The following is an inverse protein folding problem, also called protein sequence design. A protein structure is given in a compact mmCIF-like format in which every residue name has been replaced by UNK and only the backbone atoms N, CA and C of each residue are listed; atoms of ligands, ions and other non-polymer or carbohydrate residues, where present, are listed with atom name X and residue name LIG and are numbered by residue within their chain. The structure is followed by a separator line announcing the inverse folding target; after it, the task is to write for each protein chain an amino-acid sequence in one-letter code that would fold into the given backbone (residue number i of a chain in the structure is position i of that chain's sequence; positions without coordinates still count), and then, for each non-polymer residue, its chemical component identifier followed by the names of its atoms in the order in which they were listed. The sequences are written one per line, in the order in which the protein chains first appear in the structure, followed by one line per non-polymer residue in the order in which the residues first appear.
data_IF_433800522327
#
_entry.id   IF_433800522327
#
_cell.length_a   1.000
_cell.length_b   1.000
_cell.length_c   1.000
_cell.angle_alpha   90.00
_cell.angle_beta   90.00
_cell.angle_gamma   90.00
#
_symmetry.space_group_name_H-M   'P 1'
#
loop_
_entity.id
_entity.type
_entity.pdbx_description
1 polymer ?
#
# COMPACT_ATOMS: atom_id res chain seq x y z
N UNK A 1 51.77 42.27 -15.86
CA UNK A 1 51.39 41.15 -15.09
C UNK A 1 50.01 41.38 -13.77
N UNK A 2 48.74 41.07 -14.79
CA UNK A 2 48.60 39.79 -14.91
C UNK A 2 48.79 38.42 -14.62
N UNK A 3 47.65 37.86 -13.97
CA UNK A 3 47.21 36.56 -14.14
C UNK A 3 45.36 36.63 -13.68
N UNK A 4 45.04 35.98 -14.62
CA UNK A 4 43.43 35.41 -15.12
C UNK A 4 43.58 34.50 -14.63
N UNK A 5 42.64 33.90 -13.56
CA UNK A 5 42.22 32.23 -13.66
C UNK A 5 40.91 32.63 -13.32
N UNK A 6 40.09 32.11 -14.21
CA UNK A 6 39.07 31.06 -14.68
C UNK A 6 39.01 30.13 -13.98
N UNK A 7 37.54 29.47 -13.69
CA UNK A 7 37.71 28.38 -12.78
C UNK A 7 36.32 28.02 -12.64
N UNK A 8 35.52 28.63 -13.45
CA UNK A 8 34.35 28.30 -13.83
C UNK A 8 34.27 27.03 -14.44
N UNK A 9 33.87 25.66 -14.14
CA UNK A 9 33.89 24.60 -14.41
C UNK A 9 32.63 24.69 -15.17
N UNK A 10 32.04 25.36 -16.55
CA UNK A 10 31.24 24.83 -17.32
C UNK A 10 30.80 23.17 -17.60
N UNK A 11 30.45 22.56 -16.63
CA UNK A 11 29.92 21.40 -16.92
C UNK A 11 28.79 21.90 -17.97
N UNK A 12 29.00 21.27 -19.29
CA UNK A 12 28.34 21.53 -20.04
C UNK A 12 27.32 20.39 -19.91
N UNK A 13 26.27 20.19 -19.52
CA UNK A 13 25.20 19.33 -19.30
C UNK A 13 24.50 18.83 -20.96
N UNK A 14 24.59 17.82 -21.34
CA UNK A 14 24.47 17.41 -22.80
C UNK A 14 23.33 17.88 -23.23
N UNK A 15 23.55 18.55 -24.12
CA UNK A 15 22.11 19.43 -25.13
C UNK A 15 21.14 18.10 -24.88
N UNK A 16 19.90 17.89 -24.30
CA UNK A 16 19.14 16.83 -24.44
C UNK A 16 17.81 17.22 -25.08
N UNK A 17 18.05 16.82 -26.26
CA UNK A 17 16.51 17.25 -27.37
C UNK A 17 15.78 15.62 -26.98
N UNK A 18 15.18 16.07 -26.25
CA UNK A 18 13.94 15.25 -26.24
C UNK A 18 12.74 15.97 -26.25
N UNK A 19 11.72 15.39 -27.21
CA UNK A 19 10.32 15.75 -26.70
C UNK A 19 9.78 15.86 -25.95
N UNK A 20 9.13 16.98 -25.53
CA UNK A 20 8.20 17.21 -24.34
C UNK A 20 7.60 16.22 -23.55
N UNK A 21 6.66 15.69 -24.90
CA UNK A 21 6.04 14.39 -24.73
C UNK A 21 6.27 13.42 -23.70
N UNK A 22 7.89 13.06 -24.06
CA UNK A 22 8.39 12.37 -23.50
C UNK A 22 8.97 12.32 -21.77
N UNK A 23 8.86 13.23 -21.65
CA UNK A 23 8.82 14.37 -20.11
C UNK A 23 7.15 14.27 -19.28
N UNK A 24 6.56 14.62 -19.93
CA UNK A 24 4.90 14.56 -19.73
C UNK A 24 4.32 13.11 -19.17
N UNK A 25 5.20 11.79 -20.40
CA UNK A 25 4.39 10.25 -20.06
C UNK A 25 5.62 10.43 -19.40
N UNK A 26 6.56 10.52 -18.43
CA UNK A 26 7.15 10.15 -17.29
C UNK A 26 6.81 10.81 -15.66
N UNK A 27 6.32 11.79 -15.78
CA UNK A 27 5.51 12.40 -14.77
C UNK A 27 4.40 11.89 -14.70
N UNK A 28 3.54 11.11 -15.80
CA UNK A 28 2.06 10.42 -15.80
C UNK A 28 1.90 9.30 -15.23
N UNK A 29 3.32 8.52 -15.73
CA UNK A 29 3.76 7.01 -15.19
C UNK A 29 4.13 7.09 -14.00
N UNK A 30 4.86 8.27 -13.30
CA UNK A 30 5.20 8.10 -12.00
C UNK A 30 4.08 8.66 -11.04
N UNK A 31 3.26 9.64 -11.20
CA UNK A 31 1.92 9.64 -10.80
C UNK A 31 0.81 8.12 -10.77
N UNK A 32 0.80 7.62 -11.42
CA UNK A 32 -0.11 6.60 -11.53
C UNK A 32 0.54 5.37 -11.11
N UNK A 33 1.66 5.33 -11.00
CA UNK A 33 2.71 4.30 -9.94
C UNK A 33 2.88 4.52 -8.64
N UNK A 34 2.67 5.90 -8.56
CA UNK A 34 2.55 6.56 -6.99
C UNK A 34 0.82 5.81 -5.99
N UNK A 35 0.03 6.54 -7.37
CA UNK A 35 -1.55 5.68 -6.97
C UNK A 35 -1.55 4.36 -6.67
N UNK A 36 -0.97 4.24 -7.67
CA UNK A 36 -1.32 2.09 -7.89
C UNK A 36 -0.42 1.90 -6.20
N UNK A 37 0.30 2.33 -5.92
CA UNK A 37 1.25 1.73 -5.09
C UNK A 37 0.27 1.64 -3.41
N UNK A 38 -0.04 2.89 -3.37
CA UNK A 38 -0.90 3.17 -2.58
C UNK A 38 -2.04 2.80 -2.13
N UNK A 39 -3.15 2.90 -3.48
CA UNK A 39 -4.07 1.63 -3.97
C UNK A 39 -4.02 0.20 -2.91
N UNK A 40 -2.83 -0.54 -3.78
CA UNK A 40 -2.47 -1.43 -3.08
C UNK A 40 -2.56 -1.47 -1.64
N UNK A 41 -1.26 -0.29 -1.22
CA UNK A 41 -1.13 -0.65 0.39
C UNK A 41 -2.72 -0.64 1.27
N UNK A 42 -3.52 0.24 1.17
CA UNK A 42 -5.00 0.34 1.60
C UNK A 42 -5.92 -0.54 1.56
N UNK A 43 -5.54 -1.27 0.53
CA UNK A 43 -6.55 -2.68 0.25
C UNK A 43 -6.16 -3.36 1.57
N UNK A 44 -5.10 -3.67 1.53
CA UNK A 44 -5.29 -4.97 2.68
C UNK A 44 -6.14 -4.37 4.13
N UNK A 45 -5.85 -2.77 4.74
CA UNK A 45 -6.36 -2.58 5.82
C UNK A 45 -8.16 -2.50 5.62
N UNK A 46 -8.69 -2.56 4.68
CA UNK A 46 -9.96 -2.52 4.09
C UNK A 46 -10.21 -4.55 3.70
N UNK A 47 -9.80 -5.13 3.20
CA UNK A 47 -10.35 -6.45 3.04
C UNK A 47 -10.15 -7.30 4.06
N UNK A 48 -9.23 -7.23 5.05
CA UNK A 48 -9.04 -7.64 6.56
C UNK A 48 -10.07 -7.64 6.99
N UNK A 49 -10.90 -6.53 7.23
CA UNK A 49 -12.16 -6.64 7.31
C UNK A 49 -13.31 -7.43 7.13
N UNK A 50 -13.36 -7.81 5.65
CA UNK A 50 -13.71 -8.43 5.04
C UNK A 50 -13.58 -10.33 5.44
N UNK A 51 -12.08 -11.03 5.76
CA UNK A 51 -11.78 -11.97 6.07
C UNK A 51 -12.41 -12.16 7.68
N UNK A 52 -12.44 -11.63 8.13
CA UNK A 52 -12.38 -12.04 9.39
C UNK A 52 -14.12 -12.57 9.73
N UNK A 53 -14.43 -13.20 10.56
CA UNK A 53 -15.56 -13.83 11.55
C UNK A 53 -15.94 -12.40 12.69
N UNK A 54 -16.53 -11.50 12.24
CA UNK A 54 -16.76 -10.73 13.10
C UNK A 54 -17.61 -10.90 14.82
N UNK A 55 -18.49 -12.06 14.31
CA UNK A 55 -19.34 -12.32 14.76
C UNK A 55 -18.46 -13.39 16.36
N UNK A 56 -17.63 -14.62 15.36
CA UNK A 56 -16.88 -15.24 16.54
C UNK A 56 -15.44 -14.22 16.99
N UNK A 57 -14.95 -13.17 16.70
CA UNK A 57 -14.19 -12.52 17.00
C UNK A 57 -14.67 -11.91 18.80
N UNK A 58 -15.66 -10.81 18.07
CA UNK A 58 -16.32 -10.62 19.31
C UNK A 58 -17.32 -11.45 20.55
N UNK A 59 -17.27 -12.57 20.02
CA UNK A 59 -17.40 -13.35 21.87
C UNK A 59 -16.14 -13.78 21.95
N UNK A 60 -14.68 -14.07 20.99
CA UNK A 60 -13.62 -14.27 22.28
C UNK A 60 -13.12 -13.15 22.50
N UNK A 61 -13.34 -11.76 21.95
CA UNK A 61 -12.84 -10.78 22.68
C UNK A 61 -13.84 -10.23 23.97
N UNK A 62 -15.08 -10.29 23.96
CA UNK A 62 -15.91 -10.50 24.85
C UNK A 62 -15.87 -11.43 25.88
N UNK A 63 -15.69 -12.42 25.68
CA UNK A 63 -15.02 -13.69 26.79
C UNK A 63 -14.05 -13.59 28.04
N UNK A 64 -13.22 -12.66 27.72
CA UNK A 64 -12.36 -12.54 28.35
C UNK A 64 -12.43 -11.33 29.66
N UNK A 65 -13.93 -10.58 29.82
CA UNK A 65 -14.07 -9.77 30.63
C UNK A 65 -15.55 -10.42 31.36
N UNK A 66 -15.74 -11.13 31.29
CA UNK A 66 -16.58 -11.86 32.25
C UNK A 66 -16.01 -12.69 33.30
N UNK A 67 -15.54 -12.39 34.04
CA UNK A 67 -15.19 -13.09 35.58
C UNK A 67 -15.32 -12.15 36.88
N UNK A 68 -14.93 -11.13 36.34
CA UNK A 68 -13.91 -9.84 37.80
C UNK A 68 -15.01 -8.55 38.24
N UNK A 69 -16.15 -8.04 38.00
CA UNK A 69 -16.48 -7.18 38.30
C UNK A 69 -18.41 -7.29 39.19
N UNK A 70 -18.87 -7.19 39.68
CA UNK A 70 -20.12 -7.54 40.34
C UNK A 70 -21.35 -6.65 39.92
N UNK A 71 -22.00 -7.23 39.11
CA UNK A 71 -23.26 -6.60 38.40
C UNK A 71 -24.18 -5.91 39.72
N UNK A 72 -24.27 -4.70 39.26
CA UNK A 72 -25.15 -3.94 40.01
C UNK A 72 -25.91 -3.42 39.14
N UNK A 73 -27.30 -4.02 39.84
CA UNK A 73 -28.55 -3.60 38.92
C UNK A 73 -28.78 -2.55 38.20
N UNK A 74 -29.42 -2.73 36.83
CA UNK A 74 -29.96 -2.03 36.29
C UNK A 74 -30.96 -3.09 35.26
N UNK A 75 -32.27 -3.42 35.77
CA UNK A 75 -32.84 -3.78 35.22
C UNK A 75 -33.41 -4.52 33.49
N UNK A 76 -33.06 -5.49 33.04
CA UNK A 76 -33.63 -5.98 32.19
C UNK A 76 -34.64 -5.07 31.44
N UNK A 77 -34.61 -4.23 30.22
CA UNK A 77 -35.20 -3.93 28.74
C UNK A 77 -35.46 -5.11 28.14
N UNK A 78 -36.96 -5.21 27.56
CA UNK A 78 -37.60 -5.87 26.91
C UNK A 78 -36.48 -6.54 25.93
N UNK A 79 -36.67 -7.65 25.41
CA UNK A 79 -35.82 -7.72 23.99
C UNK A 79 -37.14 -7.44 22.73
N UNK A 80 -36.31 -6.23 22.80
CA UNK A 80 -36.99 -5.05 21.62
C UNK A 80 -35.68 -5.46 20.40
N UNK A 81 -35.75 -6.49 19.76
CA UNK A 81 -35.01 -6.71 18.17
C UNK A 81 -35.29 -5.41 17.52
N UNK A 82 -34.99 -4.11 18.17
CA UNK A 82 -34.82 -3.24 17.15
C UNK A 82 -33.32 -3.76 16.04
N UNK A 83 -33.73 -3.67 14.68
CA UNK A 83 -33.47 -3.16 13.82
C UNK A 83 -32.24 -2.45 13.75
N UNK A 84 -31.18 -2.61 14.70
CA UNK A 84 -29.67 -1.93 14.21
C UNK A 84 -29.44 -2.77 13.09
N UNK A 85 -29.58 -1.81 11.79
CA UNK A 85 -28.95 -2.35 10.65
C UNK A 85 -27.40 -2.71 11.10
N UNK A 86 -27.08 -3.98 11.74
CA UNK A 86 -26.12 -4.90 11.54
C UNK A 86 -25.51 -4.66 9.84
N UNK A 87 -25.03 -3.49 9.52
CA UNK A 87 -24.46 -3.99 8.30
C UNK A 87 -24.26 -5.34 8.23
N UNK A 88 -24.37 -6.40 7.15
CA UNK A 88 -24.56 -7.45 7.15
C UNK A 88 -23.70 -7.66 6.15
N UNK A 89 -22.39 -7.89 7.72
CA UNK A 89 -20.95 -8.19 7.17
C UNK A 89 -21.22 -9.85 6.94
N UNK A 90 -20.87 -9.98 5.98
CA UNK A 90 -20.64 -11.28 5.69
C UNK A 90 -19.57 -11.91 6.42
N UNK A 91 -19.91 -12.83 6.97
CA UNK A 91 -18.58 -13.13 7.93
C UNK A 91 -17.72 -14.40 7.29
N UNK A 92 -16.24 -13.49 7.52
CA UNK A 92 -14.99 -13.86 6.84
C UNK A 92 -15.10 -14.98 7.52
N UNK A 93 -14.10 -16.16 6.69
CA UNK A 93 -13.78 -17.53 7.38
C UNK A 93 -12.80 -17.94 8.55
N UNK A 94 -11.87 -16.59 8.44
CA UNK A 94 -10.97 -16.47 9.45
C UNK A 94 -11.19 -15.44 11.23
N UNK A 95 -10.80 -16.38 11.79
CA UNK A 95 -10.63 -15.93 13.48
C UNK A 95 -9.54 -15.42 13.69
N UNK A 96 -8.88 -14.43 13.76
CA UNK A 96 -8.03 -13.70 13.86
C UNK A 96 -7.82 -12.71 15.17
N UNK A 97 -7.37 -12.79 16.27
CA UNK A 97 -7.79 -11.81 17.21
C UNK A 97 -7.06 -10.80 17.01
N UNK A 98 -7.60 -9.06 17.23
CA UNK A 98 -7.26 -7.97 17.11
C UNK A 98 -5.33 -7.68 17.20
N UNK A 99 -5.42 -8.78 18.01
CA UNK A 99 -3.44 -8.71 18.46
C UNK A 99 -2.78 -9.46 16.92
N UNK A 100 -3.14 -10.19 16.71
CA UNK A 100 -2.76 -10.85 15.15
C UNK A 100 -2.97 -9.79 14.19
N UNK A 101 -4.15 -8.85 13.71
CA UNK A 101 -4.42 -8.52 12.83
C UNK A 101 -3.77 -7.05 12.87
N UNK A 102 -3.10 -6.65 13.93
CA UNK A 102 -2.31 -5.59 13.88
C UNK A 102 -0.58 -6.61 13.45
N UNK A 103 -0.29 -7.36 14.17
CA UNK A 103 1.08 -8.29 13.60
C UNK A 103 0.73 -8.17 11.64
N UNK A 104 -0.37 -9.05 11.04
CA UNK A 104 -0.36 -8.89 9.76
C UNK A 104 -0.43 -7.48 8.97
N UNK A 105 -0.98 -6.63 9.78
CA UNK A 105 -1.01 -5.15 9.10
C UNK A 105 0.80 -4.40 9.55
N UNK A 106 1.39 -4.87 10.34
CA UNK A 106 2.45 -4.42 11.01
C UNK A 106 3.90 -4.79 10.34
N UNK A 107 3.80 -6.30 9.60
CA UNK A 107 4.74 -6.91 9.43
C UNK A 107 5.26 -6.04 7.87
N UNK A 108 4.33 -5.74 7.44
CA UNK A 108 4.39 -4.96 5.84
C UNK A 108 5.73 -4.05 6.39
N UNK A 109 5.25 -2.95 7.62
CA UNK A 109 5.96 -1.70 7.60
C UNK A 109 7.72 -1.90 8.17
N UNK A 110 7.67 -3.29 9.00
CA UNK A 110 9.04 -3.88 9.19
C UNK A 110 9.95 -3.95 7.92
N UNK A 111 9.15 -4.53 7.18
CA UNK A 111 9.99 -4.90 5.89
C UNK A 111 10.16 -3.59 4.93
N UNK A 112 9.41 -2.46 5.19
CA UNK A 112 9.41 -1.27 4.48
C UNK A 112 10.20 -0.47 5.02
N UNK A 113 10.49 -0.04 6.39
CA UNK A 113 11.51 0.37 7.12
C UNK A 113 12.99 -0.08 6.56
N UNK A 114 13.93 -1.32 6.57
CA UNK A 114 14.62 -2.28 6.51
C UNK A 114 14.83 -1.85 5.15
N UNK A 115 14.00 -1.33 4.20
CA UNK A 115 14.84 -1.57 2.71
C UNK A 115 14.68 -0.38 2.37
N UNK A 116 14.65 0.79 3.15
CA UNK A 116 14.73 2.50 2.77
C UNK A 116 15.86 2.54 2.43
N UNK A 117 16.99 2.64 3.16
CA UNK A 117 18.22 2.78 3.18
C UNK A 117 18.99 2.06 2.46
N UNK A 118 18.91 0.98 2.08
CA UNK A 118 19.29 0.25 0.87
C UNK A 118 18.91 0.41 -0.22
N UNK A 119 17.70 0.34 -0.83
CA UNK A 119 16.64 0.72 -1.36
C UNK A 119 17.25 2.66 -2.04
N UNK A 120 17.35 3.22 -1.05
CA UNK A 120 18.02 4.73 -1.46
C UNK A 120 19.56 4.63 -2.62
N UNK A 121 20.09 3.78 -1.67
CA UNK A 121 21.67 3.28 -2.38
C UNK A 121 21.55 2.44 -3.87
N UNK A 122 20.54 1.45 -3.73
CA UNK A 122 20.32 0.82 -4.73
C UNK A 122 19.87 1.39 -6.30
N UNK A 123 19.39 2.46 -6.06
CA UNK A 123 18.18 3.72 -7.00
C UNK A 123 19.53 4.45 -7.84
N UNK A 124 20.59 4.86 -6.69
CA UNK A 124 21.62 5.39 -6.69
C UNK A 124 22.49 4.89 -8.46
N UNK A 125 22.79 3.43 -7.70
CA UNK A 125 23.58 2.52 -8.49
C UNK A 125 22.93 1.98 -10.10
N UNK A 126 21.49 1.18 -9.46
CA UNK A 126 21.08 0.88 -10.62
C UNK A 126 19.92 1.81 -11.20
N UNK A 127 19.62 2.41 -12.29
CA UNK A 127 18.56 3.58 -12.68
C UNK A 127 17.26 3.31 -12.39
N UNK A 128 17.12 4.78 -11.35
CA UNK A 128 15.71 4.25 -11.00
C UNK A 128 14.73 3.97 -11.53
N UNK A 129 14.55 3.83 -12.45
CA UNK A 129 13.19 3.55 -13.48
C UNK A 129 13.34 2.02 -13.31
N UNK A 130 14.27 1.55 -13.45
CA UNK A 130 14.28 0.11 -13.33
C UNK A 130 13.54 -0.87 -11.75
N UNK A 131 14.33 0.54 -10.69
CA UNK A 131 13.99 -0.11 -9.60
C UNK A 131 12.36 0.24 -8.76
N UNK A 132 12.55 1.26 -9.60
CA UNK A 132 10.82 1.88 -9.44
C UNK A 132 9.48 1.03 -9.87
N UNK A 133 9.95 0.33 -10.89
CA UNK A 133 8.95 -0.60 -11.80
C UNK A 133 9.33 -1.69 -10.94
N UNK A 134 10.34 -2.65 -10.78
CA UNK A 134 10.35 -3.71 -10.21
C UNK A 134 9.87 -3.78 -8.65
N UNK A 135 9.94 -2.21 -7.75
CA UNK A 135 9.69 -2.45 -6.91
C UNK A 135 8.05 -2.84 -6.53
N UNK A 136 7.13 -2.25 -7.62
CA UNK A 136 5.81 -2.04 -7.96
C UNK A 136 5.22 -3.74 -8.92
N UNK A 137 6.25 -3.88 -9.54
CA UNK A 137 6.25 -5.37 -10.21
C UNK A 137 6.00 -6.13 -9.14
N UNK A 138 6.84 -6.69 -8.08
CA UNK A 138 7.17 -7.95 -7.52
C UNK A 138 5.94 -7.49 -6.33
N UNK A 139 5.72 -6.40 -5.65
CA UNK A 139 4.81 -5.94 -4.70
C UNK A 139 3.32 -6.17 -5.61
N UNK A 140 2.94 -6.43 -6.76
CA UNK A 140 1.27 -6.48 -7.36
C UNK A 140 1.60 -8.16 -7.59
N UNK A 141 2.29 -8.79 -8.06
CA UNK A 141 2.51 -10.15 -8.03
C UNK A 141 2.64 -11.01 -6.48
N UNK A 142 2.89 -10.46 -5.43
CA UNK A 142 3.03 -10.89 -4.10
C UNK A 142 1.61 -10.46 -3.35
N UNK A 143 0.98 -9.34 -4.45
CA UNK A 143 -0.67 -8.90 -3.91
C UNK A 143 -1.57 -9.76 -4.06
N UNK A 144 -1.27 -10.87 -5.57
CA UNK A 144 -2.00 -11.76 -5.86
C UNK A 144 -1.80 -13.08 -5.08
N UNK A 145 -0.26 -13.25 -4.49
CA UNK A 145 -0.64 -14.38 -3.84
C UNK A 145 -0.81 -14.47 -2.90
N UNK A 146 -1.56 -12.87 -2.14
CA UNK A 146 -2.00 -12.90 -0.38
C UNK A 146 -3.08 -13.83 -0.48
N UNK A 147 -4.39 -14.18 -1.59
CA UNK A 147 -5.64 -14.89 -0.85
C UNK A 147 -5.23 -15.78 -0.69
N UNK A 148 -4.35 -16.47 -1.86
CA UNK A 148 -3.98 -18.38 -1.83
C UNK A 148 -3.35 -18.11 -0.08
N UNK A 149 -2.19 -17.11 -0.04
CA UNK A 149 -1.77 -17.11 1.20
C UNK A 149 -2.32 -17.22 2.72
N UNK A 150 -3.49 -16.62 2.53
CA UNK A 150 -4.13 -16.52 3.84
C UNK A 150 -5.32 -17.92 3.89
N UNK A 151 -5.47 -18.77 2.79
CA UNK A 151 -5.83 -20.15 3.00
C UNK A 151 -5.14 -21.18 3.76
N UNK A 152 -3.78 -20.81 3.40
CA UNK A 152 -2.95 -22.14 3.89
C UNK A 152 -2.27 -21.60 5.13
N UNK A 153 -1.98 -20.67 5.86
CA UNK A 153 -1.30 -20.37 7.16
C UNK A 153 -1.00 -18.90 6.93
N UNK A 154 -1.69 -18.44 8.47
CA UNK A 154 -1.28 -16.70 8.68
C UNK A 154 -0.10 -16.53 8.99
N UNK A 155 1.09 -17.44 9.38
CA UNK A 155 2.41 -17.32 9.05
C UNK A 155 2.93 -16.83 8.10
N UNK A 156 2.33 -17.52 6.73
CA UNK A 156 2.62 -17.74 5.28
C UNK A 156 2.02 -16.00 5.04
N UNK A 157 1.01 -15.88 5.22
CA UNK A 157 0.14 -14.11 4.64
C UNK A 157 1.66 -13.28 5.48
N UNK A 158 1.51 -13.26 6.91
CA UNK A 158 3.44 -12.61 7.27
C UNK A 158 4.33 -12.26 6.95
N UNK A 159 4.32 -13.47 6.37
CA UNK A 159 6.28 -13.36 5.22
C UNK A 159 5.59 -12.76 3.95
N UNK A 160 4.53 -13.59 3.51
CA UNK A 160 4.40 -12.43 1.93
C UNK A 160 4.21 -10.99 2.26
N UNK A 161 3.30 -10.61 3.52
CA UNK A 161 3.56 -9.53 3.84
C UNK A 161 4.62 -8.33 4.17
N UNK A 162 5.50 -9.13 4.96
CA UNK A 162 6.89 -8.73 5.17
C UNK A 162 7.67 -8.25 3.95
N UNK A 163 7.85 -9.11 2.95
CA UNK A 163 7.93 -9.18 1.58
C UNK A 163 7.44 -8.04 0.54
N UNK A 164 6.03 -7.91 0.68
CA UNK A 164 5.99 -6.75 0.09
C UNK A 164 6.36 -5.55 0.48
N UNK A 165 6.31 -5.38 1.93
CA UNK A 165 6.76 -4.08 2.45
C UNK A 165 8.40 -3.72 2.00
N UNK A 166 9.34 -5.16 1.86
CA UNK A 166 10.35 -4.74 1.04
C UNK A 166 10.79 -4.91 -0.49
N UNK A 167 10.13 -5.30 -0.98
CA UNK A 167 9.53 -4.60 -2.38
C UNK A 167 9.05 -3.27 -2.59
N UNK A 168 8.33 -2.92 -1.79
CA UNK A 168 7.45 -1.52 -1.86
C UNK A 168 8.30 -0.54 -1.28
N UNK A 169 9.19 -0.95 -0.71
CA UNK A 169 10.15 0.04 0.25
C UNK A 169 11.29 0.82 -0.49
N UNK A 170 11.67 0.61 -1.46
CA UNK A 170 12.33 1.04 -2.75
C UNK A 170 11.62 1.97 -3.59
N UNK A 171 10.30 2.20 -3.67
CA UNK A 171 9.87 2.99 -4.17
C UNK A 171 9.89 4.82 -4.24
N UNK A 172 9.84 4.98 -2.73
CA UNK A 172 10.30 6.26 -2.63
C UNK A 172 11.25 6.70 -2.96
N UNK A 173 12.43 6.05 -2.39
CA UNK A 173 13.61 6.59 -2.69
C UNK A 173 13.89 6.55 -4.61
N UNK A 174 13.34 5.27 -5.10
CA UNK A 174 13.43 5.44 -6.78
C UNK A 174 12.83 6.80 -6.88
N UNK A 175 11.87 6.93 -6.87
CA UNK A 175 10.84 7.82 -7.27
C UNK A 175 11.87 9.37 -7.41
N UNK A 176 12.38 9.34 -6.04
CA UNK A 176 12.90 10.57 -5.76
C UNK A 176 13.81 10.94 -6.66
N UNK A 177 14.68 9.80 -6.79
CA UNK A 177 16.02 9.71 -7.36
C UNK A 177 15.88 9.92 -9.14
N UNK A 178 14.56 9.26 -9.64
CA UNK A 178 14.58 9.59 -11.26
C UNK A 178 13.77 11.56 -11.40
N UNK A 179 13.10 11.88 -9.97
CA UNK A 179 12.62 13.29 -10.20
C UNK A 179 13.31 14.00 -10.27
N UNK A 180 14.93 14.21 -9.20
CA UNK A 180 16.01 14.59 -9.16
C UNK A 180 16.81 14.73 -10.48
N UNK A 181 16.65 13.29 -11.56
CA UNK A 181 17.79 13.38 -12.58
C UNK A 181 16.96 13.82 -13.88
N UNK A 182 15.73 13.82 -13.88
CA UNK A 182 14.53 14.29 -15.26
C UNK A 182 13.86 15.57 -15.39
N UNK A 183 13.83 16.16 -14.55
CA UNK A 183 13.17 17.43 -13.85
C UNK A 183 13.84 18.27 -13.85
N UNK A 184 13.62 19.74 -14.38
CA UNK A 184 14.30 20.59 -14.53
C UNK A 184 14.58 21.72 -13.23
N UNK A 185 15.23 22.05 -13.04
CA UNK A 185 15.46 22.88 -11.35
C UNK A 185 14.29 23.96 -11.32
N UNK A 186 13.72 24.50 -11.99
CA UNK A 186 13.05 25.35 -12.28
C UNK A 186 11.25 25.35 -12.03
N UNK A 187 10.96 23.68 -12.42
CA UNK A 187 9.88 22.87 -12.17
C UNK A 187 10.16 21.72 -11.14
N UNK A 188 10.81 21.64 -10.61
CA UNK A 188 10.71 20.41 -10.16
C UNK A 188 10.30 19.95 -9.12
N UNK A 189 10.23 21.06 -8.20
CA UNK A 189 8.95 21.05 -6.20
C UNK A 189 7.72 20.95 -7.24
N UNK A 190 7.55 21.08 -8.29
CA UNK A 190 6.09 21.46 -9.05
C UNK A 190 5.56 19.94 -9.71
N UNK A 191 6.99 19.41 -10.11
CA UNK A 191 6.57 17.64 -10.75
C UNK A 191 6.83 16.69 -9.45
N UNK A 192 7.38 17.29 -8.48
CA UNK A 192 7.38 16.36 -7.91
C UNK A 192 6.12 16.40 -6.83
N UNK A 193 5.41 17.32 -6.73
CA UNK A 193 4.01 17.49 -5.74
C UNK A 193 3.06 16.86 -6.67
N UNK A 194 3.39 17.08 -7.78
CA UNK A 194 2.11 16.67 -8.76
C UNK A 194 2.42 15.01 -8.60
N UNK A 195 3.51 14.30 -8.68
CA UNK A 195 3.67 12.78 -8.52
C UNK A 195 3.15 12.18 -6.86
N UNK A 196 3.58 12.99 -6.41
CA UNK A 196 3.18 12.96 -4.75
C UNK A 196 2.38 12.91 -4.76
N UNK A 197 1.16 14.05 -5.00
CA UNK A 197 -0.38 14.34 -5.23
C UNK A 197 -0.82 12.55 -5.45
N UNK A 198 -0.68 11.66 -6.21
CA UNK A 198 -0.68 10.48 -6.48
C UNK A 198 -1.20 9.70 -5.46
N UNK A 199 0.09 9.64 -4.15
CA UNK A 199 -0.40 8.70 -3.23
C UNK A 199 -2.07 9.05 -2.54
N UNK A 200 -2.68 10.28 -2.48
CA UNK A 200 -3.50 11.04 -1.81
C UNK A 200 -5.11 10.15 -2.73
N UNK A 201 -4.79 10.65 -4.02
CA UNK A 201 -5.86 10.16 -5.15
C UNK A 201 -6.19 8.44 -4.91
N UNK A 202 -5.01 7.91 -4.73
CA UNK A 202 -4.74 6.38 -4.60
C UNK A 202 -5.37 6.01 -3.49
N UNK A 203 -4.99 6.32 -2.27
CA UNK A 203 -5.41 6.10 -1.24
C UNK A 203 -7.29 6.39 -1.00
N UNK A 204 -7.26 7.73 -1.69
CA UNK A 204 -9.07 8.00 -1.56
C UNK A 204 -9.91 7.06 -3.05
N UNK A 205 -9.09 6.71 -3.81
CA UNK A 205 -10.09 5.35 -4.72
C UNK A 205 -9.82 4.53 -4.50
N UNK A 206 -8.43 4.02 -3.29
CA UNK A 206 -8.15 2.41 -2.71
C UNK A 206 -9.34 1.82 -2.04
N UNK A 207 -9.78 2.57 -0.76
CA UNK A 207 -10.57 2.19 0.18
C UNK A 207 -11.78 2.16 -0.66
N UNK A 208 -12.88 2.96 -1.05
CA UNK A 208 -14.15 2.64 -1.34
C UNK A 208 -14.10 1.47 -2.85
N UNK A 209 -13.11 1.32 -3.56
CA UNK A 209 -13.04 0.40 -4.38
C UNK A 209 -12.76 -1.10 -3.69
N UNK A 210 -12.14 -0.96 -3.09
CA UNK A 210 -11.21 -2.34 -2.05
C UNK A 210 -13.07 -2.79 -1.01
N UNK A 211 -13.36 -1.56 -0.54
CA UNK A 211 -14.80 -1.88 0.09
C UNK A 211 -15.80 -2.49 -1.11
N UNK A 212 -16.04 -2.04 -2.18
CA UNK A 212 -17.08 -2.75 -2.96
C UNK A 212 -16.76 -3.81 -3.46
N UNK A 213 -15.15 -4.20 -3.46
CA UNK A 213 -15.16 -5.33 -3.97
C UNK A 213 -15.13 -6.48 -3.02
N UNK A 214 -14.71 -5.92 -1.91
CA UNK A 214 -14.64 -7.00 -0.67
C UNK A 214 -16.88 -7.61 -0.63
N UNK A 215 -17.29 -6.24 -0.60
CA UNK A 215 -18.80 -6.77 -0.52
C UNK A 215 -19.03 -7.55 -1.58
N UNK A 216 -18.51 -7.55 -3.09
CA UNK A 216 -19.52 -8.02 -4.20
C UNK A 216 -19.17 -10.25 -4.18
N UNK A 217 -20.02 -10.59 -4.74
CA UNK A 217 -20.21 -11.88 -4.98
C UNK A 217 -19.43 -12.35 -5.66
N UNK A 218 -18.42 -11.55 -6.43
CA UNK A 218 -17.39 -12.30 -7.85
C UNK A 218 -16.57 -12.56 -6.98
N UNK A 219 -15.92 -13.84 -7.26
CA UNK A 219 -14.69 -14.38 -7.32
C UNK A 219 -14.64 -15.10 -5.57
N UNK A 220 -15.81 -14.95 -5.01
CA UNK A 220 -15.92 -15.58 -3.46
C UNK A 220 -15.79 -14.41 -2.70
N UNK A 221 -15.84 -13.36 -2.67
CA UNK A 221 -15.93 -11.78 -1.79
C UNK A 221 -14.44 -11.46 -1.92
N UNK A 222 -13.82 -11.42 -0.44
CA UNK A 222 -12.55 -10.94 -0.49
C UNK A 222 -11.08 -11.34 -1.08
N UNK A 223 -11.11 -12.43 -1.73
CA UNK A 223 -9.94 -12.49 -2.67
C UNK A 223 -10.08 -11.81 -3.95
N UNK A 224 -11.24 -11.01 -4.67
CA UNK A 224 -11.52 -10.19 -5.76
C UNK A 224 -11.05 -8.56 -5.90
N UNK A 225 -10.96 -8.63 -4.18
CA UNK A 225 -10.14 -6.72 -4.08
C UNK A 225 -8.53 -7.45 -4.34
N UNK A 226 -7.88 -9.03 -4.60
CA UNK A 226 -6.59 -8.82 -4.41
C UNK A 226 -6.34 -8.99 -6.21
N UNK A 227 -6.77 -9.48 -6.55
CA UNK A 227 -7.09 -10.13 -8.09
C UNK A 227 -7.07 -8.98 -9.30
N UNK A 228 -8.49 -8.06 -8.94
CA UNK A 228 -8.49 -6.85 -9.86
C UNK A 228 -7.44 -6.00 -9.39
N UNK A 229 -6.88 -5.36 -8.19
CA UNK A 229 -5.96 -4.64 -8.23
C UNK A 229 -4.74 -4.99 -8.73
N UNK A 230 -4.36 -6.05 -8.19
CA UNK A 230 -2.96 -7.08 -8.77
C UNK A 230 -3.42 -7.03 -10.60
N UNK A 231 -4.08 -7.09 -10.88
CA UNK A 231 -4.37 -7.90 -12.67
C UNK A 231 -3.94 -6.67 -13.42
N UNK A 232 -4.85 -4.79 -12.64
CA UNK A 232 -4.81 -3.75 -13.44
C UNK A 232 -3.03 -3.05 -13.37
N UNK A 233 -2.16 -3.69 -12.71
CA UNK A 233 -0.84 -3.27 -12.39
C UNK A 233 -0.54 -4.65 -13.48
N UNK A 234 -0.74 -5.58 -13.99
CA UNK A 234 -0.20 -6.26 -15.25
C UNK A 234 -0.23 -5.66 -16.56
N UNK A 235 -1.39 -5.21 -17.18
CA UNK A 235 -1.99 -4.47 -18.42
C UNK A 235 -2.02 -2.91 -18.17
#
# INVERSE_FOLDING_TARGET
MESNSNGETNEKRPHRCKCAGVRYLFVVAGFLGMCLVFALRVNMSIAILGMLNSTAVGILTGSENLTNEPMCALMNPPIHSSKLKMVEIKNGTFIWTPKMQGVIIGSFYYGYVTTQVPGARLAEIYSGKWIFGLGIGISALLSLIIPVAAEFHTTFLIIVRALQGVAQGVTFPAIYNLLGRWTAEEEKTLVEAVVISGINIGTVAGMPLAAKLTNSEFFGGWPSAFYIIGERFIL
#
